data_IF_939746282768
#
_entry.id   IF_939746282768
#
_cell.length_a   1.000
_cell.length_b   1.000
_cell.length_c   1.000
_cell.angle_alpha   90.00
_cell.angle_beta   90.00
_cell.angle_gamma   90.00
#
_symmetry.space_group_name_H-M   'P 1'
#
loop_
_entity.id
_entity.type
_entity.pdbx_description
1 polymer ?
#
# COMPACT_ATOMS: atom_id res chain seq x y z
N UNK A 1 20.65 -3.53 4.57
CA UNK A 1 19.74 -2.19 4.48
C UNK A 1 19.32 -2.21 3.22
N UNK A 2 17.50 -2.41 3.05
CA UNK A 2 17.22 -2.84 1.61
C UNK A 2 17.21 -1.71 0.76
N UNK A 3 17.45 -1.32 0.05
CA UNK A 3 16.79 0.14 -0.60
C UNK A 3 16.48 -0.25 -2.19
N UNK A 4 15.30 0.33 -2.43
CA UNK A 4 14.28 0.29 -3.88
C UNK A 4 14.23 1.36 -4.63
N UNK A 5 14.93 1.51 -5.77
CA UNK A 5 14.79 2.55 -6.46
C UNK A 5 13.68 2.39 -7.30
N UNK A 6 12.64 3.46 -6.75
CA UNK A 6 11.42 3.41 -7.61
C UNK A 6 11.87 5.07 -8.82
N UNK A 7 10.99 4.31 -9.96
CA UNK A 7 10.88 4.90 -11.34
C UNK A 7 9.56 5.53 -11.45
N UNK A 8 9.87 7.03 -11.26
CA UNK A 8 8.25 7.69 -11.39
C UNK A 8 7.87 8.18 -12.91
N UNK A 9 6.84 7.44 -13.51
CA UNK A 9 6.90 7.92 -14.62
C UNK A 9 5.76 9.21 -14.62
N UNK A 10 5.68 10.88 -14.64
CA UNK A 10 5.11 11.43 -14.91
C UNK A 10 4.05 11.27 -15.86
N UNK A 11 2.73 11.38 -16.17
CA UNK A 11 1.74 10.72 -17.26
C UNK A 11 1.52 12.76 -17.64
N UNK A 12 1.74 13.38 -18.28
CA UNK A 12 1.48 14.55 -18.63
C UNK A 12 0.79 15.40 -17.80
N UNK A 13 0.83 17.14 -17.96
CA UNK A 13 0.75 17.98 -16.98
C UNK A 13 -0.02 18.23 -15.85
N UNK A 14 -1.75 17.20 -16.34
CA UNK A 14 -2.70 17.83 -16.01
C UNK A 14 -3.43 16.02 -14.86
N UNK A 15 -2.51 14.72 -15.37
CA UNK A 15 -3.12 13.77 -14.58
C UNK A 15 -2.07 13.49 -12.96
N UNK A 16 -3.34 13.47 -12.15
CA UNK A 16 -2.73 13.11 -11.02
C UNK A 16 -2.21 11.47 -11.01
N UNK A 17 -2.47 10.91 -11.56
CA UNK A 17 -1.79 8.81 -11.90
C UNK A 17 -0.79 9.05 -12.30
N UNK A 18 0.41 8.64 -11.09
CA UNK A 18 1.42 8.19 -10.70
C UNK A 18 1.69 7.02 -11.23
N UNK A 19 2.31 6.29 -12.23
CA UNK A 19 2.86 4.94 -12.31
C UNK A 19 4.37 5.06 -11.69
N UNK A 20 4.36 3.67 -10.88
CA UNK A 20 5.93 3.44 -10.47
C UNK A 20 6.33 2.46 -10.25
N UNK A 21 7.56 2.41 -11.29
CA UNK A 21 7.96 0.62 -11.83
C UNK A 21 9.25 0.70 -10.60
N UNK A 22 9.13 -0.83 -10.36
CA UNK A 22 9.89 -1.18 -9.52
C UNK A 22 10.11 -3.00 -9.91
N UNK A 23 11.97 -3.37 -8.82
CA UNK A 23 12.29 -4.02 -9.55
C UNK A 23 11.72 -5.42 -8.64
N UNK A 24 11.15 -6.20 -9.05
CA UNK A 24 10.41 -7.30 -8.70
C UNK A 24 11.19 -7.83 -7.29
N UNK A 25 12.26 -8.25 -7.85
CA UNK A 25 13.13 -9.11 -6.55
C UNK A 25 13.46 -8.30 -5.49
N UNK A 26 13.79 -6.80 -5.85
CA UNK A 26 14.02 -5.80 -4.57
C UNK A 26 12.89 -5.46 -3.56
N UNK A 27 11.74 -5.57 -4.38
CA UNK A 27 10.22 -5.13 -3.53
C UNK A 27 10.27 -6.23 -2.57
N UNK A 28 10.20 -7.38 -2.76
CA UNK A 28 10.02 -9.12 -2.15
C UNK A 28 11.12 -8.95 -0.91
N UNK A 29 12.47 -8.38 -1.19
CA UNK A 29 13.36 -8.58 0.16
C UNK A 29 13.16 -7.60 0.87
N UNK A 30 12.66 -6.20 0.40
CA UNK A 30 11.71 -4.94 1.15
C UNK A 30 10.41 -5.49 1.68
N UNK A 31 9.95 -5.99 1.45
CA UNK A 31 8.57 -6.84 1.76
C UNK A 31 8.68 -7.49 2.95
N UNK A 32 9.63 -8.84 2.48
CA UNK A 32 10.31 -9.64 4.15
C UNK A 32 10.96 -8.86 5.09
N UNK A 33 11.52 -7.83 4.67
CA UNK A 33 12.67 -6.67 5.44
C UNK A 33 11.13 -5.80 6.44
N UNK A 34 9.92 -5.33 5.80
CA UNK A 34 9.04 -5.07 6.70
C UNK A 34 8.38 -5.95 7.57
N UNK A 35 8.35 -7.57 7.11
CA UNK A 35 7.49 -8.05 7.52
C UNK A 35 6.38 -8.64 7.19
N UNK A 36 6.29 -8.39 5.90
CA UNK A 36 4.67 -8.30 5.18
C UNK A 36 4.31 -9.86 4.47
N UNK A 37 5.38 -10.75 5.37
CA UNK A 37 4.99 -12.27 5.03
C UNK A 37 5.03 -12.92 6.29
N UNK A 38 4.72 -12.28 7.95
CA UNK A 38 4.71 -12.74 9.34
C UNK A 38 3.22 -13.24 9.17
N UNK A 39 2.95 -14.41 9.86
CA UNK A 39 1.82 -15.15 9.81
C UNK A 39 0.53 -14.10 10.60
N UNK A 40 1.33 -13.16 11.64
CA UNK A 40 0.19 -12.32 11.81
C UNK A 40 -0.09 -11.13 11.19
N UNK A 41 0.76 -10.56 10.54
CA UNK A 41 0.06 -9.93 9.40
C UNK A 41 -0.68 -10.34 7.88
N UNK A 42 -0.18 -11.60 8.06
CA UNK A 42 -1.67 -12.06 6.87
C UNK A 42 -2.45 -12.46 7.42
N UNK A 43 -2.58 -12.99 8.76
CA UNK A 43 -4.43 -12.82 9.57
C UNK A 43 -4.79 -11.55 9.43
N UNK A 44 -4.19 -10.42 9.73
CA UNK A 44 -4.71 -9.18 10.15
C UNK A 44 -5.05 -8.56 8.20
N UNK A 45 -4.53 -9.05 7.07
CA UNK A 45 -5.19 -8.87 6.01
C UNK A 45 -6.27 -9.66 5.67
N UNK A 46 -6.29 -10.79 5.76
CA UNK A 46 -7.56 -11.46 5.47
C UNK A 46 -8.23 -10.96 6.39
N UNK A 47 -8.77 -10.53 7.55
CA UNK A 47 -9.69 -9.98 8.42
C UNK A 47 -10.28 -8.49 7.80
N UNK A 48 -8.86 -7.82 7.28
CA UNK A 48 -9.05 -6.60 6.42
C UNK A 48 -10.09 -6.84 5.34
N UNK A 49 -9.71 -7.96 4.42
CA UNK A 49 -10.18 -8.05 2.80
C UNK A 49 -12.17 -8.55 3.78
N UNK A 50 -11.68 -9.20 4.33
CA UNK A 50 -13.56 -9.88 4.85
C UNK A 50 -14.02 -8.47 5.33
N UNK A 51 -13.67 -7.72 5.49
CA UNK A 51 -14.13 -6.30 6.41
C UNK A 51 -14.47 -5.74 5.35
N UNK A 52 -13.59 -5.37 4.11
CA UNK A 52 -14.21 -4.83 3.10
C UNK A 52 -15.38 -5.63 2.27
N UNK A 53 -15.02 -6.91 2.14
CA UNK A 53 -16.37 -7.69 1.40
C UNK A 53 -17.70 -7.23 2.15
N UNK A 54 -17.65 -7.45 3.27
CA UNK A 54 -18.52 -7.09 4.24
C UNK A 54 -18.95 -6.00 4.27
N UNK A 55 -18.52 -4.82 3.38
CA UNK A 55 -18.48 -3.11 3.72
C UNK A 55 -18.79 -2.62 5.08
N UNK A 56 -17.98 -3.34 5.73
CA UNK A 56 -17.08 -2.66 6.78
C UNK A 56 -16.26 -1.23 6.92
N UNK A 57 -16.24 -1.24 5.90
CA UNK A 57 -15.18 0.08 5.33
C UNK A 57 -15.04 1.23 4.96
N UNK A 58 -14.83 2.21 5.86
CA UNK A 58 -14.92 3.81 5.29
C UNK A 58 -14.52 4.08 4.84
N UNK A 59 -14.95 4.78 3.29
CA UNK A 59 -13.51 5.63 2.57
C UNK A 59 -13.63 7.05 3.38
N UNK A 60 -12.04 7.04 3.02
CA UNK A 60 -11.64 8.57 4.12
C UNK A 60 -11.57 9.24 2.76
N UNK A 61 -12.18 10.09 2.60
CA UNK A 61 -11.88 11.45 1.26
C UNK A 61 -10.81 12.19 1.25
N UNK A 62 -10.48 12.13 2.50
CA UNK A 62 -8.92 13.00 2.66
C UNK A 62 -8.40 12.84 4.44
N UNK A 63 -7.00 12.61 4.17
CA UNK A 63 -6.61 12.47 5.90
C UNK A 63 -6.76 13.34 6.63
N UNK A 64 -7.49 14.78 6.84
CA UNK A 64 -7.77 15.07 7.73
C UNK A 64 -9.18 14.67 8.44
N UNK A 65 -9.89 13.99 7.28
CA UNK A 65 -10.88 13.58 8.05
C UNK A 65 -10.67 12.26 9.27
N UNK A 66 -9.22 11.93 9.83
CA UNK A 66 -8.42 11.16 10.85
C UNK A 66 -8.14 11.72 12.02
N UNK A 67 -8.62 13.30 11.83
CA UNK A 67 -7.92 14.29 12.78
C UNK A 67 -8.79 14.66 13.99
N UNK A 68 -10.18 13.70 13.32
CA UNK A 68 -11.24 14.42 14.45
C UNK A 68 -12.26 13.02 14.88
N UNK A 69 -11.42 12.21 15.03
CA UNK A 69 -11.85 10.88 15.26
C UNK A 69 -10.86 10.93 17.13
#
# INVERSE_FOLDING_TARGET
MASLNLTIKPRAERSRKIVVEMDADRFEKLAANLGLFNPDFLKSLERAEREISQGKTKRLHSLHALRRT
#
